data_IF_371133805684
#
_entry.id   IF_371133805684
#
_cell.length_a   1.000
_cell.length_b   1.000
_cell.length_c   1.000
_cell.angle_alpha   90.00
_cell.angle_beta   90.00
_cell.angle_gamma   90.00
#
_symmetry.space_group_name_H-M   'P 1'
#
loop_
_entity.id
_entity.type
_entity.pdbx_description
1 polymer ?
#
# COMPACT_ATOMS: atom_id res chain seq x y z
N UNK A 1 -22.45 -19.07 -7.94
CA UNK A 1 -21.76 -18.47 -6.71
C UNK A 1 -22.15 -16.94 -6.18
N UNK A 2 -23.24 -17.39 -5.31
CA UNK A 2 -23.41 -16.34 -4.74
C UNK A 2 -23.00 -15.83 -2.72
N UNK A 3 -22.79 -14.61 -2.72
CA UNK A 3 -21.59 -14.17 -1.24
C UNK A 3 -23.09 -13.11 -0.20
N UNK A 4 -23.05 -13.67 0.60
CA UNK A 4 -23.75 -12.59 2.02
C UNK A 4 -22.76 -12.71 2.98
N UNK A 5 -22.22 -10.97 3.07
CA UNK A 5 -21.49 -11.20 4.32
C UNK A 5 -22.48 -10.79 5.53
N UNK A 6 -22.28 -11.67 6.24
CA UNK A 6 -23.00 -11.32 7.62
C UNK A 6 -22.49 -10.25 8.91
N UNK A 7 -21.13 -10.33 8.35
CA UNK A 7 -20.62 -9.23 9.21
C UNK A 7 -19.09 -9.23 8.70
N UNK A 8 -18.62 -7.58 9.10
CA UNK A 8 -17.19 -7.63 8.12
C UNK A 8 -16.17 -7.16 9.38
N UNK A 9 -16.40 -6.91 10.59
CA UNK A 9 -15.63 -6.65 11.60
C UNK A 9 -14.77 -8.05 12.28
N UNK A 10 -13.82 -7.35 13.10
CA UNK A 10 -12.77 -8.13 13.66
C UNK A 10 -12.99 -9.47 14.37
N UNK A 11 -12.67 -10.49 14.41
CA UNK A 11 -13.40 -11.66 15.37
C UNK A 11 -14.32 -11.50 16.61
N UNK A 12 -14.32 -10.21 17.34
CA UNK A 12 -15.19 -9.99 18.53
C UNK A 12 -15.99 -8.82 17.82
N UNK A 13 -16.23 -8.69 16.18
CA UNK A 13 -16.68 -7.43 15.68
C UNK A 13 -15.51 -6.06 15.67
N UNK A 14 -16.44 -4.95 15.19
CA UNK A 14 -15.81 -3.33 15.24
C UNK A 14 -17.05 -2.53 15.39
N UNK A 15 -16.74 -1.58 16.82
CA UNK A 15 -15.83 -1.82 17.86
C UNK A 15 -15.84 -3.00 18.07
N UNK A 16 -14.76 -3.30 18.76
CA UNK A 16 -14.90 -4.52 20.06
C UNK A 16 -15.13 -4.65 21.23
N UNK A 17 -16.12 -5.41 21.53
CA UNK A 17 -16.43 -5.29 23.38
C UNK A 17 -15.80 -5.14 24.14
N UNK A 18 -15.61 -3.58 24.74
CA UNK A 18 -14.98 -3.20 26.18
C UNK A 18 -13.60 -2.53 26.10
N UNK A 19 -13.44 -2.78 24.70
CA UNK A 19 -11.91 -1.92 24.27
C UNK A 19 -12.00 -0.14 24.07
N UNK A 20 -11.26 0.48 24.68
CA UNK A 20 -11.17 1.87 24.93
C UNK A 20 -10.17 2.44 23.89
N UNK A 21 -9.81 1.92 23.11
CA UNK A 21 -8.98 2.36 21.72
C UNK A 21 -9.46 3.80 21.06
N UNK A 22 -8.50 4.74 20.95
CA UNK A 22 -9.26 5.57 19.45
C UNK A 22 -9.93 4.98 18.44
N UNK A 23 -9.78 4.26 17.92
CA UNK A 23 -10.67 3.29 16.82
C UNK A 23 -11.85 3.16 17.29
N UNK A 24 -11.80 2.01 18.14
CA UNK A 24 -13.06 1.60 19.09
C UNK A 24 -14.04 2.63 19.56
N UNK A 25 -13.11 3.86 20.15
CA UNK A 25 -14.48 4.67 20.38
C UNK A 25 -15.04 5.74 19.43
N UNK A 26 -13.99 6.13 18.33
CA UNK A 26 -14.36 6.56 17.11
C UNK A 26 -15.68 5.67 16.39
N UNK A 27 -15.28 4.47 16.08
CA UNK A 27 -16.27 3.63 15.66
C UNK A 27 -18.01 3.20 15.98
N UNK A 28 -17.80 3.48 17.43
CA UNK A 28 -18.71 3.52 18.29
C UNK A 28 -19.94 5.25 18.18
N UNK A 29 -18.77 6.34 18.16
CA UNK A 29 -19.06 7.67 18.29
C UNK A 29 -20.08 7.68 16.94
N UNK A 30 -19.64 7.27 15.58
CA UNK A 30 -20.13 7.02 14.48
C UNK A 30 -21.33 6.67 13.95
N UNK A 31 -21.70 5.29 14.92
CA UNK A 31 -22.39 4.51 14.93
C UNK A 31 -22.30 3.35 14.14
N UNK A 32 -21.40 3.27 13.47
CA UNK A 32 -20.96 2.56 12.21
C UNK A 32 -20.20 0.88 13.33
N UNK A 33 -21.13 0.24 13.61
CA UNK A 33 -20.68 -1.34 13.78
C UNK A 33 -20.72 -2.39 13.28
N UNK A 34 -19.52 -3.48 13.15
CA UNK A 34 -19.87 -3.94 11.98
C UNK A 34 -19.34 -5.60 13.00
N UNK A 35 -20.20 -6.32 12.89
CA UNK A 35 -20.42 -7.67 13.57
C UNK A 35 -19.08 -8.65 12.97
N UNK A 36 -19.20 -9.48 13.80
CA UNK A 36 -18.01 -10.72 13.74
C UNK A 36 -18.24 -10.71 12.31
N UNK A 37 -16.76 -11.01 11.83
CA UNK A 37 -16.70 -11.64 10.19
C UNK A 37 -16.81 -12.62 9.87
N UNK A 38 -17.97 -13.16 9.35
CA UNK A 38 -18.17 -14.25 8.31
C UNK A 38 -19.21 -14.29 6.59
N UNK A 39 -19.07 -15.09 6.21
CA UNK A 39 -20.04 -14.89 4.99
C UNK A 39 -20.72 -16.30 5.09
N UNK A 40 -21.90 -15.78 4.33
CA UNK A 40 -22.92 -17.19 3.66
C UNK A 40 -22.98 -17.50 2.09
N UNK A 41 -22.29 -18.45 1.48
CA UNK A 41 -22.20 -18.72 0.21
C UNK A 41 -23.39 -19.42 -0.16
N UNK A 42 -24.35 -18.88 -1.09
CA UNK A 42 -25.58 -19.53 -1.76
C UNK A 42 -26.33 -19.57 -0.58
N UNK A 43 -26.61 -19.20 0.71
CA UNK A 43 -27.11 -19.07 1.65
C UNK A 43 -27.14 -20.50 2.69
N UNK A 44 -26.01 -21.26 2.33
CA UNK A 44 -26.45 -22.88 2.49
C UNK A 44 -25.07 -22.94 2.97
N UNK A 45 -24.01 -22.55 2.92
CA UNK A 45 -22.26 -22.66 3.64
C UNK A 45 -21.91 -21.42 4.17
N UNK A 46 -21.77 -21.56 5.28
CA UNK A 46 -21.16 -20.49 6.37
C UNK A 46 -19.80 -20.30 6.41
N UNK A 47 -19.24 -19.62 6.19
CA UNK A 47 -17.40 -19.27 6.75
C UNK A 47 -17.74 -18.35 7.45
N UNK A 48 -16.49 -18.58 8.78
CA UNK A 48 -16.47 -17.38 10.32
C UNK A 48 -15.36 -18.34 11.11
N UNK A 49 -15.77 -17.61 12.57
CA UNK A 49 -14.85 -17.87 13.55
C UNK A 49 -15.35 -19.74 13.34
N UNK A 50 -14.31 -20.71 13.66
CA UNK A 50 -14.56 -22.37 13.59
C UNK A 50 -14.24 -22.77 12.44
N UNK A 51 -14.19 -24.17 12.09
CA UNK A 51 -14.64 -25.15 10.81
C UNK A 51 -16.29 -24.61 10.17
N UNK A 52 -15.85 -24.87 9.03
CA UNK A 52 -17.22 -24.34 8.59
C UNK A 52 -17.83 -25.83 8.32
N UNK A 53 -19.26 -26.12 8.74
CA UNK A 53 -19.78 -27.68 8.55
C UNK A 53 -19.96 -28.14 6.72
N UNK A 54 -19.56 -29.33 6.79
CA UNK A 54 -19.87 -30.13 5.57
C UNK A 54 -21.42 -29.40 5.00
N UNK A 55 -21.10 -28.92 4.20
CA UNK A 55 -22.29 -28.94 2.79
C UNK A 55 -22.50 -29.97 1.40
N UNK A 56 -23.60 -30.35 1.26
CA UNK A 56 -23.50 -31.21 -0.03
C UNK A 56 -23.31 -30.32 -1.09
N UNK A 57 -22.14 -30.67 -1.95
CA UNK A 57 -21.76 -30.08 -3.23
C UNK A 57 -20.92 -29.08 -3.24
N UNK A 58 -20.58 -28.42 -2.20
CA UNK A 58 -19.58 -27.50 -1.74
C UNK A 58 -17.95 -28.94 -1.66
N UNK A 59 -17.24 -27.99 -1.99
CA UNK A 59 -15.78 -28.58 -1.64
C UNK A 59 -15.13 -27.75 -0.35
N UNK A 60 -14.81 -27.62 -0.03
CA UNK A 60 -14.50 -26.81 1.19
C UNK A 60 -12.98 -27.47 1.77
N UNK A 61 -11.77 -26.76 1.16
CA UNK A 61 -10.39 -27.11 1.41
C UNK A 61 -9.39 -26.64 2.48
N UNK A 62 -9.16 -27.02 3.83
CA UNK A 62 -8.57 -26.05 4.50
C UNK A 62 -6.87 -25.69 3.91
N UNK A 63 -6.43 -24.70 4.17
CA UNK A 63 -5.29 -24.29 3.97
C UNK A 63 -4.26 -24.17 4.90
N UNK A 64 -3.47 -24.97 5.44
CA UNK A 64 -2.91 -24.60 6.91
C UNK A 64 -4.47 -24.48 7.83
N UNK A 65 -3.88 -23.53 9.04
CA UNK A 65 -4.71 -22.56 9.79
C UNK A 65 -4.76 -21.27 9.38
N UNK A 66 -4.71 -20.92 8.11
CA UNK A 66 -4.86 -19.95 7.46
C UNK A 66 -6.16 -19.79 7.24
N UNK A 67 -6.59 -20.43 6.34
CA UNK A 67 -8.34 -20.35 6.08
C UNK A 67 -8.48 -21.10 4.55
N UNK A 68 -9.53 -21.25 4.11
CA UNK A 68 -10.25 -21.66 3.58
C UNK A 68 -10.43 -21.40 2.53
N UNK A 69 -10.26 -22.67 1.07
CA UNK A 69 -10.41 -22.76 -0.25
C UNK A 69 -11.49 -23.53 -0.53
N UNK A 70 -12.67 -22.48 -1.48
CA UNK A 70 -13.85 -23.27 -1.47
C UNK A 70 -14.41 -23.31 -2.85
N UNK A 71 -15.00 -24.21 -3.42
CA UNK A 71 -15.85 -24.41 -4.51
C UNK A 71 -17.23 -25.03 -4.29
N UNK A 72 -18.13 -23.86 -5.26
CA UNK A 72 -19.21 -23.99 -4.99
C UNK A 72 -19.74 -25.01 -6.01
N UNK A 73 -20.70 -25.55 -6.26
CA UNK A 73 -21.55 -26.83 -6.55
C UNK A 73 -21.80 -25.95 -8.46
N UNK A 74 -21.94 -24.72 -8.82
CA UNK A 74 -21.61 -23.83 -9.88
C UNK A 74 -20.24 -24.10 -10.55
N UNK A 75 -19.01 -24.53 -9.93
CA UNK A 75 -17.77 -24.37 -10.20
C UNK A 75 -17.03 -23.11 -9.45
N UNK A 76 -17.89 -22.22 -9.07
CA UNK A 76 -17.40 -20.70 -8.61
C UNK A 76 -17.07 -21.22 -7.33
N UNK A 77 -15.32 -20.03 -6.57
CA UNK A 77 -14.46 -20.34 -6.22
C UNK A 77 -14.44 -18.98 -5.36
N UNK A 78 -14.19 -19.51 -3.86
CA UNK A 78 -13.78 -18.36 -2.71
C UNK A 78 -12.68 -19.03 -1.77
N UNK A 79 -12.21 -17.65 -1.61
CA UNK A 79 -10.66 -17.96 -0.47
C UNK A 79 -11.37 -17.13 0.76
N UNK A 80 -10.98 -17.31 1.48
CA UNK A 80 -11.68 -16.64 2.90
C UNK A 80 -10.64 -17.35 4.01
N UNK A 81 -9.99 -15.92 4.69
CA UNK A 81 -8.82 -16.40 6.07
C UNK A 81 -9.58 -16.86 7.56
N UNK A 82 -8.92 -17.61 7.85
CA UNK A 82 -9.59 -18.27 9.24
C UNK A 82 -9.74 -17.14 10.36
N UNK A 83 -8.85 -16.42 10.20
CA UNK A 83 -9.08 -15.23 11.35
C UNK A 83 -7.94 -13.79 11.16
N UNK A 84 -8.24 -13.08 12.31
CA UNK A 84 -7.17 -11.79 12.20
C UNK A 84 -5.68 -12.75 11.90
N UNK A 85 -4.97 -11.77 11.20
CA UNK A 85 -3.43 -12.39 10.93
C UNK A 85 -3.35 -13.50 10.19
N UNK A 86 -4.46 -14.20 10.04
CA UNK A 86 -4.15 -15.03 9.08
C UNK A 86 -4.18 -14.90 7.39
N UNK A 87 -3.21 -15.99 6.49
CA UNK A 87 -2.58 -15.57 5.45
C UNK A 87 -2.79 -16.52 4.45
N UNK A 88 -3.73 -17.00 4.03
CA UNK A 88 -4.35 -18.33 3.23
C UNK A 88 -3.45 -18.32 2.05
N UNK A 89 -2.37 -19.25 2.00
CA UNK A 89 -1.89 -19.62 0.66
C UNK A 89 -2.58 -20.82 -0.27
N UNK A 90 -3.19 -20.86 -1.40
CA UNK A 90 -3.02 -22.20 -2.03
C UNK A 90 -2.04 -22.34 -2.96
N UNK A 91 -1.80 -23.58 -3.47
CA UNK A 91 -1.01 -24.23 -4.13
C UNK A 91 -0.62 -23.52 -5.18
N UNK A 92 0.24 -23.62 -5.82
CA UNK A 92 0.79 -23.44 -7.21
C UNK A 92 0.23 -23.94 -8.23
N UNK A 93 -0.18 -22.66 -9.42
CA UNK A 93 -1.10 -23.36 -10.37
C UNK A 93 -2.79 -23.30 -10.02
N UNK A 94 -3.18 -23.19 -8.85
CA UNK A 94 -4.33 -22.97 -8.57
C UNK A 94 -5.15 -22.08 -9.46
N UNK A 95 -6.89 -22.69 -10.00
CA UNK A 95 -7.01 -21.59 -10.70
C UNK A 95 -7.57 -20.15 -10.07
N UNK A 96 -7.86 -18.93 -10.94
CA UNK A 96 -8.33 -18.25 -10.12
C UNK A 96 -9.46 -18.01 -8.96
N UNK A 97 -9.61 -17.30 -8.14
CA UNK A 97 -10.60 -16.80 -7.18
C UNK A 97 -11.96 -16.23 -7.79
N UNK A 98 -13.03 -16.34 -7.86
CA UNK A 98 -14.07 -15.07 -8.16
C UNK A 98 -14.58 -14.08 -7.08
N UNK A 99 -14.08 -14.98 -5.54
CA UNK A 99 -14.54 -13.97 -4.61
C UNK A 99 -13.26 -14.27 -3.55
N UNK A 100 -12.79 -13.32 -2.99
CA UNK A 100 -11.72 -13.10 -2.31
C UNK A 100 -11.76 -12.13 -0.77
N UNK A 101 -12.08 -13.12 0.31
CA UNK A 101 -11.62 -12.15 1.59
C UNK A 101 -10.21 -12.09 2.27
N UNK A 102 -9.87 -10.71 2.54
CA UNK A 102 -8.42 -11.01 2.93
C UNK A 102 -8.01 -9.90 4.07
N UNK A 103 -7.55 -10.43 4.85
CA UNK A 103 -7.19 -10.02 6.07
C UNK A 103 -5.87 -9.10 5.84
N UNK A 104 -6.41 -7.71 4.98
CA UNK A 104 -5.46 -6.54 4.68
C UNK A 104 -5.16 -5.82 5.77
N UNK A 105 -5.05 -5.94 7.11
CA UNK A 105 -5.27 -5.11 8.23
C UNK A 105 -3.91 -6.27 8.93
N UNK A 106 -3.72 -6.98 9.01
CA UNK A 106 -2.67 -8.13 9.74
C UNK A 106 -1.73 -8.51 8.70
N UNK A 107 -1.76 -9.06 7.55
CA UNK A 107 -0.89 -8.43 6.00
C UNK A 107 -1.30 -8.52 4.78
N UNK A 108 -1.17 -6.80 4.45
CA UNK A 108 -1.41 -6.23 3.27
C UNK A 108 -0.82 -7.05 1.91
N UNK A 109 0.13 -7.23 2.01
CA UNK A 109 1.23 -7.90 0.95
C UNK A 109 0.87 -9.09 0.48
N UNK A 110 -0.10 -10.12 1.14
CA UNK A 110 -1.14 -11.22 0.34
C UNK A 110 -1.36 -11.02 -0.33
N UNK A 111 -2.26 -9.35 -0.75
CA UNK A 111 -3.11 -9.43 -1.80
C UNK A 111 -1.99 -9.24 -3.30
N UNK A 112 -0.74 -8.36 -2.92
CA UNK A 112 0.30 -8.48 -4.24
C UNK A 112 0.77 -10.00 -4.58
N UNK A 113 0.76 -10.58 -3.57
CA UNK A 113 1.00 -12.27 -3.41
C UNK A 113 0.77 -12.93 -4.28
N UNK A 114 -0.77 -13.25 -4.06
CA UNK A 114 -2.17 -13.91 -4.88
C UNK A 114 -2.18 -13.15 -6.11
N UNK A 115 -1.88 -11.46 -6.98
CA UNK A 115 -1.84 -11.08 -7.78
C UNK A 115 -1.00 -12.16 -8.69
N UNK A 116 0.52 -11.94 -8.44
CA UNK A 116 1.54 -12.11 -8.61
C UNK A 116 1.51 -13.51 -9.73
N UNK A 117 0.91 -13.92 -8.57
CA UNK A 117 0.36 -15.86 -9.10
C UNK A 117 -0.86 -16.10 -10.32
N UNK A 118 -1.51 -14.76 -10.05
CA UNK A 118 -2.87 -14.93 -10.48
C UNK A 118 -3.60 -15.46 -10.64
N UNK A 119 -4.12 -15.65 -9.13
CA UNK A 119 -5.06 -16.25 -7.95
C UNK A 119 -6.31 -15.36 -8.35
N UNK A 120 -5.91 -14.37 -7.87
CA UNK A 120 -6.90 -12.61 -8.01
C UNK A 120 -6.50 -12.19 -8.68
N UNK A 121 -7.51 -11.91 -9.98
CA UNK A 121 -7.41 -11.25 -11.31
C UNK A 121 -8.32 -10.21 -11.26
N UNK A 122 -8.46 -9.10 -12.14
CA UNK A 122 -9.35 -8.16 -12.33
C UNK A 122 -10.87 -8.85 -12.58
N UNK A 123 -11.16 -9.77 -12.74
CA UNK A 123 -12.30 -10.56 -12.53
C UNK A 123 -13.01 -11.04 -11.03
N UNK A 124 -11.80 -11.22 -10.38
CA UNK A 124 -11.86 -11.31 -8.84
C UNK A 124 -12.24 -9.95 -7.96
N UNK A 125 -13.71 -10.62 -7.24
CA UNK A 125 -13.94 -9.69 -6.53
C UNK A 125 -12.96 -9.83 -4.98
N UNK A 126 -12.34 -8.97 -4.65
CA UNK A 126 -11.56 -8.88 -3.44
C UNK A 126 -12.31 -7.98 -2.52
N UNK A 127 -12.49 -8.57 -1.38
CA UNK A 127 -13.03 -7.83 0.12
C UNK A 127 -12.09 -8.07 0.99
N UNK A 128 -12.19 -6.97 1.98
CA UNK A 128 -11.61 -7.03 3.54
C UNK A 128 -12.33 -7.77 4.72
N UNK A 129 -11.68 -9.03 5.07
CA UNK A 129 -12.11 -9.18 6.58
C UNK A 129 -11.55 -8.64 7.28
N UNK A 130 -11.98 -8.94 8.82
CA UNK A 130 -11.85 -8.92 9.96
C UNK A 130 -11.05 -7.56 9.83
N UNK A 131 -11.92 -6.71 9.84
CA UNK A 131 -12.35 -4.72 9.92
C UNK A 131 -11.89 -4.81 11.06
N UNK A 132 -10.89 -4.44 12.12
CA UNK A 132 -10.83 -3.97 12.84
C UNK A 132 -10.24 -2.56 13.76
N UNK A 133 -9.85 -2.47 15.12
CA UNK A 133 -9.33 -1.58 15.20
C UNK A 133 -7.46 -1.51 15.10
N UNK A 134 -7.45 -2.30 14.56
CA UNK A 134 -5.93 -2.57 14.34
C UNK A 134 -5.33 -1.24 13.25
N UNK A 135 -6.52 -0.62 12.57
CA UNK A 135 -6.90 0.66 11.73
C UNK A 135 -7.25 2.09 12.66
N UNK A 136 -6.59 3.26 12.39
CA UNK A 136 -7.10 3.96 12.98
C UNK A 136 -8.43 4.73 13.19
N UNK A 137 -9.16 4.42 11.70
CA UNK A 137 -10.85 4.93 11.70
C UNK A 137 -10.97 4.03 10.31
N UNK A 138 -12.41 3.81 10.22
CA UNK A 138 -12.98 3.52 8.94
C UNK A 138 -12.73 4.59 7.71
N UNK A 139 -12.90 5.62 7.52
CA UNK A 139 -12.22 6.93 6.93
C UNK A 139 -10.83 6.02 6.26
N UNK A 140 -10.33 5.76 7.29
CA UNK A 140 -8.69 5.35 6.99
C UNK A 140 -8.61 4.24 6.18
N UNK A 141 -9.48 2.70 6.51
CA UNK A 141 -9.85 1.78 5.41
C UNK A 141 -10.21 1.99 5.02
N UNK A 142 -10.65 3.01 4.51
CA UNK A 142 -11.64 3.23 3.08
C UNK A 142 -10.59 3.82 2.03
N UNK A 143 -9.71 4.46 2.17
CA UNK A 143 -8.92 5.10 1.85
C UNK A 143 -7.47 3.87 1.09
N UNK A 144 -7.41 3.14 2.27
CA UNK A 144 -6.86 1.91 2.21
C UNK A 144 -7.04 0.59 0.91
N UNK A 145 -8.54 0.61 1.28
CA UNK A 145 -9.12 -0.34 -0.12
C UNK A 145 -9.31 0.45 -1.44
N UNK A 146 -9.21 1.93 -1.55
CA UNK A 146 -9.14 2.40 -2.46
C UNK A 146 -7.94 2.40 -3.18
N UNK A 147 -6.90 2.64 -2.91
CA UNK A 147 -5.47 2.23 -3.66
C UNK A 147 -5.56 0.94 -3.45
N UNK A 148 -5.48 -0.15 -2.78
CA UNK A 148 -5.22 -1.36 -2.90
C UNK A 148 -6.39 -2.09 -4.15
N UNK A 149 -7.27 -1.45 -4.30
CA UNK A 149 -8.03 -1.59 -5.40
C UNK A 149 -9.03 -2.90 -4.89
N UNK A 150 -9.64 -2.63 -3.66
CA UNK A 150 -10.89 -3.49 -2.83
C UNK A 150 -11.74 -3.36 -2.43
N UNK A 151 -12.61 -4.12 -2.14
CA UNK A 151 -13.81 -3.52 -1.53
C UNK A 151 -13.78 -3.63 0.19
N UNK A 152 -14.48 -2.42 0.31
CA UNK A 152 -14.78 -2.34 1.75
C UNK A 152 -16.61 -2.66 2.05
N UNK A 153 -16.61 -4.12 2.52
CA UNK A 153 -17.96 -4.50 2.28
C UNK A 153 -19.07 -4.19 3.38
N UNK A 154 -19.77 -3.97 3.45
CA UNK A 154 -20.51 -3.87 4.69
C UNK A 154 -21.26 -4.85 5.58
N UNK A 155 -22.03 -5.07 6.30
CA UNK A 155 -22.54 -6.30 6.91
C UNK A 155 -24.12 -6.29 6.01
N UNK A 156 -24.27 -7.16 6.26
CA UNK A 156 -25.84 -7.86 4.99
C UNK A 156 -25.42 -7.59 3.60
N UNK A 157 -24.25 -6.89 3.35
CA UNK A 157 -24.11 -6.89 1.82
C UNK A 157 -23.60 -7.95 0.82
N UNK A 158 -24.70 -8.25 -0.33
CA UNK A 158 -24.83 -9.51 -1.17
C UNK A 158 -23.34 -9.31 -2.30
N UNK A 159 -22.60 -10.02 -2.52
CA UNK A 159 -21.59 -10.34 -3.70
C UNK A 159 -21.99 -10.78 -4.27
N UNK A 160 -22.30 -10.53 -5.81
CA UNK A 160 -22.46 -11.85 -6.65
C UNK A 160 -21.44 -11.21 -7.81
N UNK A 161 -20.17 -12.35 -8.03
CA UNK A 161 -19.09 -11.76 -8.87
C UNK A 161 -19.77 -11.59 -10.59
N UNK A 162 -20.73 -12.32 -10.64
CA UNK A 162 -21.56 -12.42 -11.96
C UNK A 162 -21.76 -10.86 -12.26
N UNK A 163 -22.06 -10.25 -11.88
CA UNK A 163 -22.77 -8.82 -11.82
C UNK A 163 -22.16 -7.71 -11.11
N UNK A 164 -21.13 -8.03 -10.47
CA UNK A 164 -20.41 -7.21 -9.74
C UNK A 164 -19.38 -6.33 -10.52
N UNK A 165 -19.94 -5.13 -10.80
CA UNK A 165 -18.66 -4.55 -11.63
C UNK A 165 -17.29 -4.74 -11.36
N UNK A 166 -16.11 -5.09 -11.79
CA UNK A 166 -14.83 -5.64 -11.84
C UNK A 166 -14.71 -4.57 -11.00
N UNK A 167 -13.99 -4.70 -9.59
CA UNK A 167 -13.32 -2.94 -9.03
C UNK A 167 -12.39 -2.23 -10.20
N UNK A 168 -12.97 -1.09 -10.29
CA UNK A 168 -12.97 -0.06 -11.31
C UNK A 168 -11.70 0.45 -11.67
N UNK A 169 -10.65 -0.02 -10.72
CA UNK A 169 -8.79 -0.19 -11.12
C UNK A 169 -9.05 -0.98 -12.25
N UNK A 170 -8.44 -0.79 -13.26
CA UNK A 170 -7.58 -1.55 -13.79
C UNK A 170 -6.39 -2.02 -13.84
N UNK A 171 -6.71 -3.40 -13.38
CA UNK A 171 -5.62 -3.94 -13.24
C UNK A 171 -4.51 -4.58 -14.36
N UNK A 172 -3.28 -3.74 -14.97
CA UNK A 172 -2.76 -3.00 -14.40
C UNK A 172 -2.72 -1.83 -13.97
N UNK A 173 -2.72 -1.34 -12.70
CA UNK A 173 -3.04 0.25 -12.56
C UNK A 173 -2.92 1.43 -13.82
N UNK A 174 -3.89 2.32 -13.87
CA UNK A 174 -3.89 3.31 -14.37
C UNK A 174 -2.43 4.21 -14.41
N UNK A 175 -2.26 4.80 -14.85
CA UNK A 175 -1.02 5.98 -14.45
C UNK A 175 -1.60 6.53 -12.78
N UNK A 176 -0.52 6.35 -12.00
CA UNK A 176 -0.92 7.16 -10.88
C UNK A 176 0.89 7.53 -10.15
N UNK A 177 0.66 8.46 -9.72
CA UNK A 177 2.09 9.34 -9.37
C UNK A 177 1.60 9.63 -7.75
N UNK A 178 2.20 9.60 -6.99
CA UNK A 178 2.14 10.12 -5.87
C UNK A 178 3.25 10.31 -4.99
N UNK A 179 3.08 11.75 -4.16
CA UNK A 179 4.24 11.97 -3.73
C UNK A 179 3.95 11.86 -2.17
N UNK A 180 4.43 11.33 -1.24
CA UNK A 180 4.83 11.04 -0.02
C UNK A 180 5.74 12.01 0.94
N UNK A 181 5.39 12.80 1.22
CA UNK A 181 5.62 14.01 2.27
C UNK A 181 5.96 13.50 4.12
N UNK A 182 7.10 14.23 4.38
CA UNK A 182 6.84 14.14 6.03
C UNK A 182 8.26 13.98 6.60
N UNK A 183 8.42 14.41 7.78
CA UNK A 183 9.29 14.61 8.88
C UNK A 183 10.12 13.41 9.03
N UNK A 184 11.64 13.04 9.70
CA UNK A 184 12.18 12.11 10.32
C UNK A 184 11.29 10.95 11.20
N UNK A 185 11.22 10.06 10.83
CA UNK A 185 10.22 8.99 11.64
C UNK A 185 8.71 9.24 11.66
N UNK A 186 8.38 9.98 10.85
CA UNK A 186 6.83 10.29 10.57
C UNK A 186 5.98 9.16 9.82
N UNK A 187 6.85 7.99 9.30
CA UNK A 187 5.74 7.01 9.17
C UNK A 187 5.47 7.25 7.66
N UNK A 188 5.96 8.42 6.68
CA UNK A 188 5.88 8.04 5.37
C UNK A 188 6.49 7.19 4.67
N UNK A 189 7.61 6.43 4.98
CA UNK A 189 8.13 4.68 4.16
C UNK A 189 7.07 3.86 4.07
N UNK A 190 6.98 3.76 5.72
CA UNK A 190 5.66 2.66 5.62
C UNK A 190 4.64 3.14 4.68
N UNK A 191 3.91 4.37 4.95
CA UNK A 191 3.12 5.08 4.31
C UNK A 191 3.38 4.47 2.71
N UNK A 192 4.12 4.55 2.55
CA UNK A 192 4.74 4.41 0.87
C UNK A 192 4.25 2.90 0.54
N UNK A 193 4.88 1.83 1.60
CA UNK A 193 5.33 0.62 1.42
C UNK A 193 3.99 0.13 1.29
N UNK A 194 2.56 0.66 2.19
CA UNK A 194 1.75 0.32 2.17
C UNK A 194 0.97 0.58 1.02
N UNK A 195 0.78 1.37 0.62
CA UNK A 195 0.25 1.78 -0.76
C UNK A 195 0.40 1.37 -1.58
N UNK A 196 1.41 0.44 -2.19
CA UNK A 196 2.11 -0.33 -2.79
C UNK A 196 1.99 -2.20 -2.31
N UNK A 197 2.00 -2.77 -1.16
CA UNK A 197 1.36 -3.74 -0.88
C UNK A 197 0.98 -5.06 -1.56
N UNK A 198 -0.30 -4.32 -2.08
CA UNK A 198 -1.30 -5.11 -3.20
C UNK A 198 -0.82 -5.66 -4.77
N UNK A 199 0.34 -4.15 -5.01
CA UNK A 199 0.97 -4.35 -6.40
C UNK A 199 1.52 -6.15 -6.63
N UNK A 200 1.54 -6.43 -7.45
CA UNK A 200 1.89 -7.76 -8.03
C UNK A 200 3.36 -7.74 -8.19
N UNK A 201 4.14 -6.77 -8.23
CA UNK A 201 5.65 -6.41 -9.25
C UNK A 201 5.51 -4.83 -8.86
N UNK A 202 6.46 -4.89 -7.56
CA UNK A 202 7.17 -3.79 -7.55
C UNK A 202 8.47 -3.63 -7.47
N UNK A 203 9.12 -2.69 -7.74
CA UNK A 203 10.89 -2.37 -7.70
C UNK A 203 11.12 -1.20 -6.68
N UNK A 204 11.64 -1.35 -5.22
CA UNK A 204 11.77 -0.89 -4.00
C UNK A 204 13.45 0.02 -5.12
N UNK A 205 13.33 1.64 -4.97
CA UNK A 205 14.59 2.28 -5.64
C UNK A 205 14.84 2.87 -4.21
N UNK A 206 16.33 2.42 -3.94
CA UNK A 206 17.20 3.01 -3.05
C UNK A 206 18.26 4.53 -3.63
N UNK A 207 17.91 5.49 -3.47
CA UNK A 207 18.73 6.47 -4.26
C UNK A 207 19.72 6.95 -3.26
N UNK A 208 19.78 6.37 -2.04
CA UNK A 208 20.93 6.45 -1.67
C UNK A 208 22.25 6.20 -2.02
N UNK A 209 23.31 7.07 -1.42
CA UNK A 209 24.97 6.50 -1.81
C UNK A 209 25.17 5.74 -0.64
N UNK A 210 26.13 4.62 -0.79
CA UNK A 210 26.30 3.26 0.02
C UNK A 210 27.14 4.10 1.32
N UNK A 211 26.80 4.54 2.58
CA UNK A 211 27.24 5.21 3.48
C UNK A 211 28.24 3.71 4.36
N UNK A 212 28.81 2.89 3.54
CA UNK A 212 29.23 1.49 3.98
C UNK A 212 30.13 1.64 5.35
N UNK A 213 29.94 2.83 5.85
CA UNK A 213 31.20 3.08 6.93
C UNK A 213 30.02 3.37 8.48
N UNK A 214 28.49 3.86 8.26
CA UNK A 214 27.60 4.52 8.91
C UNK A 214 26.55 2.92 9.56
N UNK A 215 26.66 2.79 10.85
CA UNK A 215 26.03 1.74 11.20
C UNK A 215 24.83 2.43 11.81
N UNK A 216 24.69 3.31 12.12
CA UNK A 216 23.47 3.32 12.18
C UNK A 216 22.05 3.75 10.97
N UNK A 217 22.50 3.92 9.60
CA UNK A 217 22.92 4.22 8.41
C UNK A 217 22.47 2.58 7.65
N UNK A 218 23.02 1.26 8.26
CA UNK A 218 23.17 -0.19 7.73
C UNK A 218 21.81 -0.34 8.62
N UNK A 219 21.68 -0.42 9.60
CA UNK A 219 20.51 -0.44 10.60
C UNK A 219 19.51 -0.13 10.24
N UNK A 220 19.49 1.11 9.63
CA UNK A 220 18.09 1.72 8.85
C UNK A 220 17.64 0.91 7.67
N UNK A 221 18.86 0.81 6.78
CA UNK A 221 18.63 -0.02 5.57
C UNK A 221 18.06 -1.27 5.85
N UNK A 222 18.52 -2.10 6.67
CA UNK A 222 18.06 -3.64 7.31
C UNK A 222 16.93 -2.82 7.43
N UNK A 223 16.47 -2.26 8.57
CA UNK A 223 15.05 -2.31 8.97
C UNK A 223 13.98 -2.18 7.91
N UNK A 224 14.37 -1.28 7.16
CA UNK A 224 13.51 -0.96 6.01
C UNK A 224 13.51 -2.18 5.00
N UNK A 225 14.28 -3.37 4.47
CA UNK A 225 14.35 -4.26 4.23
C UNK A 225 13.52 -5.58 4.55
N UNK A 226 13.93 -5.35 5.93
CA UNK A 226 12.90 -6.38 6.41
C UNK A 226 11.38 -6.09 6.75
N UNK A 227 10.68 -5.06 6.51
CA UNK A 227 9.56 -4.35 6.54
C UNK A 227 8.71 -5.10 4.95
N UNK A 228 9.56 -4.99 4.01
CA UNK A 228 9.25 -5.29 2.27
C UNK A 228 8.87 -6.59 2.33
N UNK A 229 8.00 -6.99 1.39
CA UNK A 229 7.65 -8.59 1.01
C UNK A 229 9.04 -8.60 -0.07
N UNK A 230 9.71 -10.04 0.58
CA UNK A 230 11.15 -10.73 0.25
C UNK A 230 11.11 -11.04 -1.69
N UNK A 231 9.53 -10.71 -2.13
CA UNK A 231 9.45 -10.53 -3.88
C UNK A 231 9.75 -8.92 -4.32
N UNK A 232 10.02 -8.18 -3.54
CA UNK A 232 9.89 -7.12 -4.08
C UNK A 232 11.08 -6.91 -4.19
N UNK A 233 11.27 -6.22 -6.03
CA UNK A 233 12.90 -6.26 -6.05
C UNK A 233 13.65 -4.87 -5.77
N UNK A 234 14.74 -4.90 -5.52
CA UNK A 234 15.34 -3.86 -5.59
C UNK A 234 16.80 -3.22 -6.58
N UNK A 235 16.05 -2.16 -6.58
CA UNK A 235 17.58 -1.35 -7.47
C UNK A 235 17.96 -0.12 -6.55
N UNK A 236 19.47 0.01 -6.98
CA UNK A 236 19.91 1.19 -5.84
C UNK A 236 20.43 1.69 -7.01
N UNK A 237 19.93 3.10 -7.28
CA UNK A 237 20.72 4.01 -8.53
C UNK A 237 20.05 5.60 -8.12
N UNK A 238 20.62 6.55 -8.89
CA UNK A 238 20.73 8.06 -8.74
C UNK A 238 20.17 8.35 -10.05
N UNK A 239 20.22 7.62 -10.93
CA UNK A 239 19.57 7.74 -12.80
C UNK A 239 18.00 7.52 -12.49
N UNK A 240 17.14 8.45 -11.70
CA UNK A 240 15.39 8.40 -11.58
C UNK A 240 15.04 8.66 -13.07
N UNK A 241 15.62 9.66 -13.73
CA UNK A 241 15.04 10.13 -14.61
C UNK A 241 14.75 8.48 -15.58
N UNK A 242 16.10 8.05 -16.21
CA UNK A 242 16.37 6.47 -16.75
C UNK A 242 15.30 5.42 -16.62
N UNK A 243 15.08 5.74 -15.27
CA UNK A 243 14.25 4.56 -14.92
C UNK A 243 12.65 4.45 -14.52
N UNK A 244 12.08 5.87 -14.37
CA UNK A 244 11.18 5.74 -14.46
C UNK A 244 10.76 5.64 -16.04
N UNK A 245 11.63 5.96 -17.29
CA UNK A 245 11.56 5.67 -18.68
C UNK A 245 11.07 4.63 -18.95
N UNK A 246 11.77 3.38 -18.30
CA UNK A 246 11.63 2.10 -18.31
C UNK A 246 10.97 1.13 -17.86
N UNK A 247 10.89 1.81 -16.26
CA UNK A 247 10.20 0.82 -15.45
C UNK A 247 8.51 0.01 -16.00
N UNK A 248 8.76 -1.28 -15.57
CA UNK A 248 7.78 -1.99 -15.85
C UNK A 248 7.15 -2.56 -14.65
N UNK A 249 5.90 -2.31 -14.08
CA UNK A 249 5.23 -2.74 -12.60
C UNK A 249 5.41 -1.57 -11.72
N UNK A 250 5.10 -1.56 -10.45
CA UNK A 250 4.77 -0.42 -9.67
C UNK A 250 6.53 -0.04 -9.18
N UNK A 251 6.73 1.53 -8.41
CA UNK A 251 8.05 1.88 -8.20
C UNK A 251 7.78 2.21 -7.27
N UNK A 252 8.76 2.00 -6.19
CA UNK A 252 8.50 3.02 -5.25
C UNK A 252 10.33 3.26 -5.02
N UNK A 253 9.61 4.87 -4.73
CA UNK A 253 11.34 5.50 -4.36
C UNK A 253 11.42 6.01 -3.53
N UNK A 254 12.15 5.76 -2.66
CA UNK A 254 13.02 6.14 -1.54
C UNK A 254 14.17 6.55 -1.34
N UNK A 255 14.62 7.66 -1.09
CA UNK A 255 13.83 8.82 -1.18
C UNK A 255 14.31 9.86 -2.15
N UNK A 256 13.67 10.91 -2.57
CA UNK A 256 14.09 12.33 -3.01
C UNK A 256 14.84 13.18 -2.63
N UNK A 257 15.00 12.95 -1.06
CA UNK A 257 16.07 13.82 -0.13
C UNK A 257 17.46 13.32 -0.54
N UNK A 258 17.47 11.59 -0.32
CA UNK A 258 18.95 11.29 -0.22
C UNK A 258 19.19 11.36 -2.24
N UNK A 259 18.15 11.23 -2.63
CA UNK A 259 18.86 11.69 -4.97
C UNK A 259 19.11 12.72 -4.53
N UNK A 260 18.43 13.76 -4.35
CA UNK A 260 18.95 15.46 -4.37
C UNK A 260 20.41 15.52 -3.31
N UNK A 261 20.57 14.65 -2.48
CA UNK A 261 22.35 14.95 -1.43
C UNK A 261 23.09 14.61 -2.56
N UNK A 262 22.88 13.29 -3.39
CA UNK A 262 24.02 12.41 -3.87
C UNK A 262 24.05 13.57 -5.30
N UNK A 263 23.20 14.02 -6.11
CA UNK A 263 23.48 15.55 -6.85
C UNK A 263 23.90 16.50 -6.63
N UNK A 264 23.82 16.85 -5.36
CA UNK A 264 24.19 18.40 -4.62
C UNK A 264 26.09 17.45 -4.12
N UNK A 265 26.40 16.69 -3.86
CA UNK A 265 27.84 15.77 -3.92
C UNK A 265 28.51 15.56 -5.27
N UNK A 266 27.55 15.86 -6.41
CA UNK A 266 28.35 15.58 -7.60
C UNK A 266 28.55 17.34 -8.42
N UNK A 267 27.26 17.96 -7.46
CA UNK A 267 27.57 19.45 -8.49
C UNK A 267 28.28 20.30 -7.63
N UNK A 268 28.71 20.06 -6.54
CA UNK A 268 29.47 20.83 -4.85
C UNK A 268 27.99 21.88 -4.54
N UNK A 269 28.53 21.67 -3.18
CA UNK A 269 27.17 22.46 -2.59
C UNK A 269 27.53 24.35 -2.15
N UNK A 270 28.02 24.81 -3.29
CA UNK A 270 28.17 25.97 -3.53
C UNK A 270 26.94 26.82 -4.32
N UNK A 271 26.52 27.52 -3.63
CA UNK A 271 25.68 28.78 -4.53
C UNK A 271 26.24 29.35 -5.46
N UNK A 272 27.69 29.58 -5.28
CA UNK A 272 27.99 31.08 -5.82
C UNK A 272 28.50 30.52 -7.35
N UNK A 273 28.76 28.86 -7.35
CA UNK A 273 29.25 28.23 -8.97
C UNK A 273 28.35 28.08 -9.25
N UNK A 274 28.02 29.16 -11.16
CA UNK A 274 26.86 29.31 -11.91
C UNK A 274 26.74 27.74 -12.67
N UNK A 275 27.79 27.13 -12.69
CA UNK A 275 28.17 25.85 -13.71
C UNK A 275 27.63 24.98 -12.85
N UNK A 276 27.36 24.63 -11.31
CA UNK A 276 27.03 23.71 -10.47
C UNK A 276 25.68 24.17 -10.76
N UNK A 277 24.67 25.33 -10.68
CA UNK A 277 23.82 25.64 -10.55
C UNK A 277 23.03 25.17 -11.42
N UNK A 278 23.41 25.79 -12.83
CA UNK A 278 23.04 24.88 -13.65
C UNK A 278 23.11 23.62 -14.17
N UNK A 279 23.73 22.66 -13.68
CA UNK A 279 24.12 21.00 -13.90
C UNK A 279 22.86 20.69 -12.51
N UNK A 280 22.56 21.59 -11.41
CA UNK A 280 21.66 21.10 -10.32
C UNK A 280 20.29 21.35 -11.06
N UNK A 281 19.90 22.32 -11.49
CA UNK A 281 18.26 22.68 -12.38
C UNK A 281 18.05 22.27 -13.71
N UNK A 282 19.29 21.47 -14.32
CA UNK A 282 19.29 20.66 -15.74
C UNK A 282 18.55 19.36 -15.16
N UNK A 283 19.17 18.58 -14.17
CA UNK A 283 18.84 17.17 -13.39
C UNK A 283 17.86 17.18 -12.56
N UNK A 284 17.39 18.38 -11.97
CA UNK A 284 16.00 18.43 -11.37
C UNK A 284 14.82 18.43 -12.17
N UNK A 285 15.13 19.27 -13.34
CA UNK A 285 13.80 19.39 -14.45
C UNK A 285 13.82 18.36 -15.40
N UNK A 286 15.05 17.23 -15.10
CA UNK A 286 14.83 15.96 -15.93
C UNK A 286 13.94 14.90 -15.36
N UNK A 287 14.11 15.18 -14.21
CA UNK A 287 13.76 13.93 -12.87
C UNK A 287 11.96 14.63 -12.87
N UNK A 288 11.66 15.82 -12.85
CA UNK A 288 10.29 16.51 -13.01
C UNK A 288 9.84 15.81 -14.21
N UNK A 289 10.24 15.89 -15.54
CA UNK A 289 9.90 15.45 -16.72
C UNK A 289 9.71 14.39 -16.65
N UNK A 290 10.52 13.30 -16.25
CA UNK A 290 10.60 11.94 -16.31
C UNK A 290 9.29 11.41 -15.74
N UNK A 291 8.83 12.48 -14.10
CA UNK A 291 8.00 12.11 -13.30
C UNK A 291 6.63 12.38 -13.77
N UNK A 292 6.71 13.09 -14.37
CA UNK A 292 5.28 13.86 -15.72
C UNK A 292 5.34 12.49 -16.44
N UNK A 293 6.08 12.27 -17.04
CA UNK A 293 6.19 11.22 -18.47
C UNK A 293 5.66 9.89 -17.92
N UNK A 294 5.82 9.15 -16.70
CA UNK A 294 6.22 8.25 -15.69
C UNK A 294 4.60 7.26 -16.46
N UNK A 295 4.62 5.93 -16.56
CA UNK A 295 3.53 4.96 -16.62
C UNK A 295 3.51 4.01 -15.60
N UNK A 296 2.73 3.82 -15.57
CA UNK A 296 2.20 2.83 -14.12
C UNK A 296 2.09 3.60 -12.54
N UNK A 297 1.91 2.76 -11.59
CA UNK A 297 1.52 3.21 -10.09
C UNK A 297 3.20 3.92 -9.52
N UNK A 298 3.50 4.70 -9.56
CA UNK A 298 4.83 5.60 -8.69
C UNK A 298 4.77 6.19 -7.40
N UNK A 299 5.22 5.30 -6.58
CA UNK A 299 5.50 6.03 -5.20
C UNK A 299 6.46 6.62 -4.92
N UNK A 300 6.63 8.09 -4.74
CA UNK A 300 7.60 8.84 -3.92
C UNK A 300 7.98 9.32 -2.73
N UNK A 301 8.55 9.11 -1.92
CA UNK A 301 9.21 9.49 -0.92
C UNK A 301 9.96 10.64 -0.62
N UNK A 302 9.95 11.81 0.44
CA UNK A 302 10.14 12.80 0.68
C UNK A 302 10.39 13.41 1.52
N UNK A 303 11.07 14.23 2.28
CA UNK A 303 11.63 14.77 3.14
C UNK A 303 10.74 16.44 3.42
N UNK A 304 9.74 16.36 3.67
CA UNK A 304 9.42 18.05 4.21
C UNK A 304 10.18 18.42 5.20
N UNK A 305 11.36 19.28 4.88
CA UNK A 305 12.49 19.76 5.46
C UNK A 305 12.07 21.54 5.67
N UNK A 306 10.87 21.96 4.80
CA UNK A 306 10.39 23.61 5.53
C UNK A 306 9.63 23.90 6.44
N UNK A 307 9.29 22.75 7.09
CA UNK A 307 8.49 23.23 8.60
C UNK A 307 9.50 23.09 9.55
N UNK A 308 10.82 22.78 9.83
CA UNK A 308 11.66 23.21 10.49
C UNK A 308 12.55 24.29 11.03
N UNK A 309 13.25 24.80 11.84
CA UNK A 309 14.25 25.73 12.04
C UNK A 309 15.09 25.83 10.90
N UNK A 310 15.36 26.54 10.40
CA UNK A 310 16.34 27.23 9.36
C UNK A 310 17.86 26.75 9.79
N UNK A 311 18.18 26.47 8.79
CA UNK A 311 19.75 25.33 9.17
C UNK A 311 20.98 27.02 9.55
N UNK A 312 21.72 26.33 10.22
CA UNK A 312 22.51 27.14 10.36
C UNK A 312 23.71 27.19 9.17
N UNK A 313 24.53 26.35 8.60
CA UNK A 313 24.78 26.01 7.28
C UNK A 313 24.24 27.00 6.27
N UNK A 314 25.27 27.53 5.37
CA UNK A 314 24.89 27.05 4.12
C UNK A 314 24.42 26.08 3.42
N UNK A 315 25.26 24.94 3.65
CA UNK A 315 24.70 23.55 2.31
C UNK A 315 23.51 23.19 3.15
N UNK A 316 22.92 23.92 4.32
CA UNK A 316 21.77 23.04 4.77
C UNK A 316 20.22 23.76 4.37
N UNK A 317 20.64 24.90 4.73
CA UNK A 317 19.88 25.97 3.62
C UNK A 317 19.69 25.70 2.39
N UNK A 318 20.62 25.70 1.53
CA UNK A 318 20.74 24.71 -0.08
C UNK A 318 19.80 23.87 -0.37
N UNK A 319 20.14 22.39 0.50
CA UNK A 319 19.60 22.07 0.69
C UNK A 319 18.22 21.72 0.81
N UNK A 320 17.33 22.65 1.87
CA UNK A 320 16.34 22.84 2.58
C UNK A 320 15.24 23.51 0.96
N UNK A 321 16.02 24.44 0.68
CA UNK A 321 15.07 25.39 -0.12
C UNK A 321 15.11 24.33 -1.47
N UNK A 322 16.02 23.78 -1.95
CA UNK A 322 15.88 22.93 -3.27
C UNK A 322 15.30 21.50 -3.19
N UNK A 323 15.16 20.74 -1.78
CA UNK A 323 14.28 19.70 -1.89
C UNK A 323 12.52 20.41 -1.71
N UNK A 324 12.44 21.80 -1.28
CA UNK A 324 11.37 22.21 -1.38
C UNK A 324 10.67 22.75 -2.79
N UNK A 325 11.76 23.22 -3.51
CA UNK A 325 11.20 23.31 -4.94
C UNK A 325 11.11 22.00 -5.62
N UNK A 326 11.49 20.87 -5.42
CA UNK A 326 11.50 19.80 -6.06
C UNK A 326 10.48 19.21 -5.69
N UNK A 327 10.07 19.43 -4.09
CA UNK A 327 9.20 19.14 -3.84
C UNK A 327 7.43 19.58 -4.58
N UNK A 328 7.55 20.77 -4.52
CA UNK A 328 6.61 21.56 -4.79
C UNK A 328 6.45 21.18 -6.26
N UNK A 329 7.42 20.60 -7.50
CA UNK A 329 7.33 20.01 -8.63
C UNK A 329 7.10 19.24 -9.00
N UNK A 330 7.32 18.19 -8.17
CA UNK A 330 6.79 16.74 -7.91
C UNK A 330 5.37 16.41 -7.60
N UNK A 331 4.98 17.36 -6.71
CA UNK A 331 3.50 17.68 -6.06
C UNK A 331 2.54 18.06 -7.04
N UNK A 332 2.81 18.89 -8.03
CA UNK A 332 2.07 19.74 -8.99
C UNK A 332 2.17 18.73 -10.46
N UNK A 333 2.83 18.05 -10.45
CA UNK A 333 2.92 16.50 -11.54
C UNK A 333 2.29 15.71 -10.84
N UNK A 334 1.64 15.35 -9.64
CA UNK A 334 1.40 13.87 -9.00
C UNK A 334 0.08 14.13 -9.02
N UNK A 335 -0.93 13.20 -9.18
CA UNK A 335 -2.12 12.87 -9.07
C UNK A 335 -2.74 12.95 -7.74
N UNK A 336 -1.73 12.68 -6.73
CA UNK A 336 -1.89 12.79 -5.38
C UNK A 336 -0.06 12.93 -4.29
N UNK A 337 -1.02 14.04 -3.73
CA UNK A 337 -0.05 14.15 -2.54
C UNK A 337 -0.34 14.38 -0.94
N UNK A 338 0.48 13.67 -0.04
CA UNK A 338 0.51 13.67 0.94
C UNK A 338 1.73 13.80 2.10
N UNK A 339 0.95 14.24 3.33
CA UNK A 339 2.02 14.55 4.21
C UNK A 339 1.52 13.92 5.52
N UNK A 340 2.52 12.84 5.84
CA UNK A 340 2.71 12.22 6.93
C UNK A 340 3.15 13.03 8.01
N UNK A 341 2.73 12.95 9.57
CA UNK A 341 2.52 13.59 10.23
C UNK A 341 2.41 12.76 11.78
N UNK A 342 3.83 12.03 12.80
CA UNK A 342 3.26 11.01 13.48
C UNK A 342 2.21 10.05 12.72
N UNK A 343 2.46 9.50 12.02
CA UNK A 343 1.73 8.02 11.58
C UNK A 343 0.45 8.43 11.02
N UNK A 344 0.22 9.75 10.95
CA UNK A 344 -1.73 10.44 10.61
C UNK A 344 -0.98 10.65 8.74
N UNK A 345 -2.00 10.84 7.84
CA UNK A 345 -1.99 11.32 6.21
C UNK A 345 -2.78 12.23 6.66
N UNK A 346 -2.47 13.22 5.40
CA UNK A 346 -3.47 14.73 5.40
C UNK A 346 -3.08 14.78 4.15
N UNK A 347 -3.82 14.19 3.65
CA UNK A 347 -3.88 14.70 1.91
C UNK A 347 -3.73 16.03 1.55
N UNK A 348 -2.94 16.43 0.35
CA UNK A 348 -2.47 17.44 -0.33
C UNK A 348 -3.24 17.55 -1.18
N UNK A 349 -4.01 18.96 -1.34
CA UNK A 349 -4.85 18.58 -2.76
C UNK A 349 -6.40 18.09 -2.60
N UNK A 350 -6.99 18.46 -3.71
CA UNK A 350 -8.68 17.76 -3.43
C UNK A 350 -8.66 16.06 -3.48
#
# INVERSE_FOLDING_TARGET
MRVLVEGSGGSAGWPQPGCRCASCLRQAAAGNARGRSAVVVDGRLRLGAGEPAGVPGYRVRRLGDAGWDVTAPDGGRLLYPAGPGSAPAPAEGSAPYDVAFLDLLGDPAQLGWLRARGLITAGTVTAVAFADHRVPSEAELARRCGFWGVRLAGDAEAIDPARSVPNDRNFPAATRRVLVLGGARSGKSERAELRLAGEPDVTYVATGNRGADDPDWAARVAAHRARRPAWWRTAETTDLAGLLGTARGALLIDGIGTWLAALLDECGWDHQDEAAREKLAARTAELVGAWRQARGYVVAVSDETGLGVVPATPAGRLFRDELGRLNQALAAESEEAELVVAGRVLPLGE
#
